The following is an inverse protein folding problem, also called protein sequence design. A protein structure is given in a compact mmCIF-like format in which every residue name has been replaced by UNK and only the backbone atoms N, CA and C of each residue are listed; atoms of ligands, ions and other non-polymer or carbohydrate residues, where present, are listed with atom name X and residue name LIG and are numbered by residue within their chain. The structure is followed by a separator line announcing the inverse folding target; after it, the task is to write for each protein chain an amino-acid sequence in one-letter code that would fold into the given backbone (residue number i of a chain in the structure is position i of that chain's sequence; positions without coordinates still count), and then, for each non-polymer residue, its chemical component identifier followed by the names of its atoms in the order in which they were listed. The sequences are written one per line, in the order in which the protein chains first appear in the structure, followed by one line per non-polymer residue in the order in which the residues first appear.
data_IF_971644223949
#
_entry.id   IF_971644223949
#
_cell.length_a   1.000
_cell.length_b   1.000
_cell.length_c   1.000
_cell.angle_alpha   90.00
_cell.angle_beta   90.00
_cell.angle_gamma   90.00
#
_symmetry.space_group_name_H-M   'P 1'
#
loop_
_entity.id
_entity.type
_entity.pdbx_description
1 polymer ?
#
# COMPACT_ATOMS: atom_id res chain seq x y z
N UNK A 1 -11.70 9.44 -11.32
CA UNK A 1 -10.64 10.01 -10.30
C UNK A 1 -9.10 9.74 -10.77
N UNK A 2 -8.40 11.05 -10.52
CA UNK A 2 -7.00 10.80 -11.17
C UNK A 2 -6.14 10.39 -9.86
N UNK A 3 -5.79 9.18 -9.79
CA UNK A 3 -4.80 8.88 -8.60
C UNK A 3 -3.28 9.65 -8.81
N UNK A 4 -2.44 9.73 -7.47
CA UNK A 4 -1.36 10.21 -7.84
C UNK A 4 -0.32 9.48 -7.42
N UNK A 5 0.78 9.15 -8.18
CA UNK A 5 1.89 8.49 -7.54
C UNK A 5 1.55 6.74 -7.92
N UNK A 6 0.66 6.83 -8.56
CA UNK A 6 0.17 5.06 -9.02
C UNK A 6 1.55 4.28 -9.39
N UNK A 7 2.78 4.10 -9.92
CA UNK A 7 4.01 3.66 -10.15
C UNK A 7 4.32 3.10 -8.66
N UNK A 8 4.30 4.68 -7.66
CA UNK A 8 4.73 4.23 -6.18
C UNK A 8 3.59 3.53 -5.63
N UNK A 9 2.49 3.42 -5.85
CA UNK A 9 1.79 2.35 -4.86
C UNK A 9 1.87 1.15 -5.48
N UNK A 10 2.47 0.77 -6.74
CA UNK A 10 2.34 -0.66 -7.25
C UNK A 10 3.80 -0.72 -6.74
N UNK A 11 4.32 0.07 -6.76
CA UNK A 11 6.27 -0.39 -5.93
C UNK A 11 5.60 -1.13 -4.29
N UNK A 12 5.47 -0.46 -3.58
CA UNK A 12 4.79 -0.24 -2.31
C UNK A 12 4.18 -1.80 -2.57
N UNK A 13 3.28 -1.94 -2.79
CA UNK A 13 2.17 -3.31 -3.24
C UNK A 13 2.82 -4.50 -3.22
N UNK A 14 4.42 -4.38 -4.38
CA UNK A 14 4.63 -5.23 -4.78
C UNK A 14 5.85 -5.70 -3.42
N UNK A 15 6.08 -4.40 -2.62
CA UNK A 15 6.58 -4.58 -1.86
C UNK A 15 6.18 -5.49 0.01
N UNK A 16 5.02 -5.03 -0.26
CA UNK A 16 3.88 -5.62 0.45
C UNK A 16 3.47 -7.49 -0.03
N UNK A 17 3.87 -8.06 -1.06
CA UNK A 17 3.80 -9.04 -1.83
C UNK A 17 5.10 -9.72 -1.50
N UNK A 18 5.82 -9.15 -1.66
CA UNK A 18 7.39 -9.92 -1.42
C UNK A 18 7.49 -10.17 0.61
N UNK A 19 7.21 -9.37 1.06
CA UNK A 19 6.78 -9.32 2.86
C UNK A 19 6.29 -10.55 2.79
N UNK A 20 5.11 -10.67 2.94
CA UNK A 20 3.83 -11.83 2.64
C UNK A 20 4.60 -13.04 2.21
N UNK A 21 5.49 -13.46 1.14
CA UNK A 21 6.30 -14.66 0.64
C UNK A 21 7.57 -15.19 1.57
N UNK A 22 8.17 -13.80 2.54
CA UNK A 22 8.82 -13.93 3.91
C UNK A 22 8.36 -15.20 4.93
N UNK A 23 6.69 -14.99 5.23
CA UNK A 23 6.53 -15.74 5.93
C UNK A 23 6.28 -17.11 5.73
N UNK A 24 6.10 -17.08 4.43
CA UNK A 24 6.22 -19.04 3.83
C UNK A 24 7.36 -19.59 4.15
N UNK A 25 8.91 -18.74 4.40
CA UNK A 25 9.75 -19.20 4.28
C UNK A 25 10.47 -19.31 5.68
N UNK A 26 10.82 -20.39 6.50
CA UNK A 26 11.17 -20.17 7.65
C UNK A 26 12.26 -19.69 8.37
N UNK A 27 13.44 -20.59 6.91
CA UNK A 27 14.78 -21.08 7.16
C UNK A 27 15.89 -18.82 7.04
N UNK A 28 14.91 -18.17 6.26
CA UNK A 28 15.48 -16.85 5.76
C UNK A 28 14.77 -15.80 5.93
N UNK A 29 13.54 -15.90 5.47
CA UNK A 29 11.99 -15.01 5.37
C UNK A 29 11.81 -14.80 6.80
N UNK A 30 11.90 -15.60 7.96
CA UNK A 30 11.37 -14.44 9.24
C UNK A 30 12.45 -14.02 10.27
N UNK A 31 14.04 -14.45 8.76
CA UNK A 31 15.23 -13.37 9.72
C UNK A 31 14.65 -11.85 8.70
N UNK A 32 14.49 -11.81 7.60
CA UNK A 32 14.14 -10.79 6.98
C UNK A 32 12.60 -10.34 7.19
N UNK A 33 12.06 -10.48 7.73
CA UNK A 33 10.91 -9.87 8.45
C UNK A 33 11.34 -9.02 9.75
N UNK A 34 11.81 -9.70 10.50
CA UNK A 34 12.49 -9.44 12.09
C UNK A 34 13.77 -8.17 12.26
N UNK A 35 13.81 -8.23 10.52
CA UNK A 35 15.39 -7.23 10.30
C UNK A 35 14.61 -5.88 9.64
N UNK A 36 13.16 -5.96 9.30
CA UNK A 36 12.05 -5.28 9.02
C UNK A 36 11.32 -4.96 10.36
N UNK A 37 11.27 -5.26 11.32
CA UNK A 37 10.46 -5.27 12.64
C UNK A 37 9.31 -5.54 12.40
N UNK A 38 9.25 -7.10 11.57
CA UNK A 38 7.61 -6.91 11.40
C UNK A 38 7.22 -8.64 11.93
N UNK A 39 6.25 -8.68 13.07
CA UNK A 39 6.70 -9.84 13.94
C UNK A 39 5.44 -10.69 12.96
N UNK A 40 5.88 -12.37 13.35
CA UNK A 40 5.12 -13.10 12.28
C UNK A 40 3.70 -13.46 12.89
N UNK A 41 2.98 -12.63 13.77
CA UNK A 41 1.51 -12.56 14.57
C UNK A 41 1.39 -11.50 13.26
N UNK A 42 1.99 -10.53 12.40
CA UNK A 42 1.32 -9.74 12.20
C UNK A 42 0.84 -9.94 10.50
N UNK A 43 0.90 -10.98 10.58
CA UNK A 43 0.66 -11.60 8.98
C UNK A 43 -0.33 -11.10 7.99
N UNK A 44 -1.88 -11.46 9.21
CA UNK A 44 -3.59 -10.61 8.92
C UNK A 44 -2.94 -8.93 8.09
N UNK A 45 -2.58 -8.43 8.77
CA UNK A 45 -2.48 -7.13 9.01
C UNK A 45 -1.78 -6.89 7.90
N UNK A 46 -0.65 -7.03 7.24
CA UNK A 46 0.00 -7.30 6.66
C UNK A 46 -1.04 -7.34 4.67
N UNK A 47 -1.99 -8.21 5.39
CA UNK A 47 -2.78 -8.68 4.12
C UNK A 47 -3.68 -7.35 3.73
N UNK A 48 -4.19 -7.32 5.08
CA UNK A 48 -5.01 -5.87 4.90
C UNK A 48 -4.66 -4.61 4.58
N UNK A 49 -3.05 -4.22 5.06
CA UNK A 49 -2.76 -3.33 4.66
C UNK A 49 -2.28 -3.55 2.89
N UNK A 50 -1.83 -4.53 2.65
CA UNK A 50 -2.32 -4.92 1.09
C UNK A 50 -3.12 -4.69 0.39
N UNK A 51 -4.15 -5.08 1.02
CA UNK A 51 -5.74 -4.72 0.06
C UNK A 51 -5.75 -3.35 -0.20
N UNK A 52 -5.19 -2.61 1.24
CA UNK A 52 -5.25 -1.04 1.00
C UNK A 52 -4.92 -0.78 -1.06
N UNK A 53 -3.57 -1.38 -0.65
CA UNK A 53 -2.87 -0.98 -1.95
C UNK A 53 -3.34 -1.36 -3.93
N UNK A 54 -4.12 -2.61 -3.21
CA UNK A 54 -4.80 -3.24 -4.35
C UNK A 54 -5.83 -2.48 -4.30
N UNK A 55 -6.69 -1.95 -3.79
CA UNK A 55 -7.96 -1.16 -3.76
C UNK A 55 -7.27 0.22 -4.77
N UNK A 56 -6.57 1.30 -3.96
CA UNK A 56 -6.16 2.22 -4.65
C UNK A 56 -5.69 2.13 -6.17
N UNK A 57 -5.09 1.10 -6.42
CA UNK A 57 -4.84 0.71 -8.05
C UNK A 57 -6.00 0.62 -8.85
N UNK A 58 -7.25 -0.32 -7.86
CA UNK A 58 -8.71 -0.65 -8.92
C UNK A 58 -9.15 0.53 -9.13
N UNK A 59 -8.70 2.01 -8.09
CA UNK A 59 -9.48 3.00 -8.25
C UNK A 59 -8.99 3.94 -9.29
N UNK A 60 -7.56 3.28 -10.17
CA UNK A 60 -7.07 4.68 -10.98
C UNK A 60 -7.46 3.81 -12.65
N UNK A 61 -7.68 2.00 -12.24
CA UNK A 61 -8.19 1.25 -13.07
C UNK A 61 -9.70 1.32 -13.69
N UNK A 62 -10.30 1.24 -12.25
CA UNK A 62 -11.91 1.16 -12.29
C UNK A 62 -12.30 -0.40 -12.63
N UNK A 63 -11.32 -1.26 -11.97
CA UNK A 63 -11.64 -2.71 -11.81
C UNK A 63 -10.57 -3.57 -11.39
N UNK A 64 -10.73 -5.04 -10.87
CA UNK A 64 -9.41 -5.50 -10.13
C UNK A 64 -9.79 -6.75 -11.22
N UNK A 65 -8.27 -7.81 -10.56
CA UNK A 65 -8.28 -8.60 -11.68
C UNK A 65 -8.96 -9.61 -10.65
N UNK A 66 -8.67 -10.79 -9.72
CA UNK A 66 -8.94 -11.48 -8.77
C UNK A 66 -10.43 -11.42 -8.22
N UNK A 67 -10.37 -10.47 -7.19
CA UNK A 67 -11.53 -10.49 -6.69
C UNK A 67 -12.02 -9.25 -6.44
N UNK A 68 -13.38 -8.90 -5.76
CA UNK A 68 -13.56 -7.88 -6.09
C UNK A 68 -13.21 -6.68 -4.42
N UNK A 69 -12.67 -5.73 -4.75
CA UNK A 69 -11.87 -4.62 -3.79
C UNK A 69 -12.85 -3.81 -2.86
N UNK A 70 -13.07 -3.72 -1.59
CA UNK A 70 -14.01 -3.31 -0.83
C UNK A 70 -12.85 -1.83 -0.20
N UNK A 71 -13.63 -1.05 -0.43
CA UNK A 71 -13.27 0.22 0.26
C UNK A 71 -12.69 0.18 1.54
N UNK A 72 -11.27 0.13 1.93
CA UNK A 72 -10.84 -0.47 3.29
C UNK A 72 -11.28 1.32 4.05
N UNK A 73 -11.10 0.63 5.44
CA UNK A 73 -11.34 1.53 6.62
C UNK A 73 -9.97 2.56 6.81
N UNK A 74 -10.20 3.23 7.06
CA UNK A 74 -9.19 4.78 7.58
C UNK A 74 -8.16 4.61 8.72
N UNK A 75 -8.26 3.39 9.80
CA UNK A 75 -7.28 2.76 10.28
C UNK A 75 -6.60 2.09 9.82
N UNK A 76 -7.10 0.91 8.56
CA UNK A 76 -6.13 0.17 8.24
C UNK A 76 -5.41 1.08 6.82
N UNK A 77 -5.77 2.22 5.94
CA UNK A 77 -5.06 2.93 5.64
C UNK A 77 -3.94 3.99 5.83
N UNK A 78 -4.55 4.16 6.96
CA UNK A 78 -3.17 4.72 8.38
C UNK A 78 -2.15 4.03 8.51
N UNK A 79 -2.65 2.54 8.93
CA UNK A 79 -1.61 1.48 9.21
C UNK A 79 -0.78 1.71 8.15
N UNK A 80 -1.02 1.11 7.23
CA UNK A 80 -0.30 1.16 5.61
C UNK A 80 0.55 2.26 5.79
N UNK A 81 0.30 3.22 5.43
CA UNK A 81 1.31 4.15 4.99
C UNK A 81 2.14 4.80 5.95
N UNK A 82 1.87 4.33 7.41
CA UNK A 82 2.74 4.97 8.50
C UNK A 82 3.34 3.67 8.29
N UNK A 83 3.18 2.29 8.41
CA UNK A 83 4.28 0.80 8.27
C UNK A 83 5.21 1.63 7.53
N UNK A 84 4.80 1.82 6.05
CA UNK A 84 5.43 2.38 4.97
C UNK A 84 6.34 3.12 4.94
N UNK A 85 6.40 4.07 5.67
CA UNK A 85 6.94 5.75 6.26
C UNK A 85 7.96 4.81 6.86
N UNK A 86 8.07 4.03 8.48
CA UNK A 86 8.77 3.71 9.38
C UNK A 86 9.76 2.81 8.33
N UNK A 87 9.30 1.92 7.57
CA UNK A 87 10.21 1.30 6.35
C UNK A 87 11.11 2.28 5.99
N UNK A 88 10.71 2.93 5.46
CA UNK A 88 11.20 4.05 4.45
C UNK A 88 12.55 4.88 5.05
N UNK A 89 11.89 5.11 6.32
CA UNK A 89 12.64 6.31 7.30
C UNK A 89 13.92 4.81 8.16
N UNK A 90 13.28 3.83 8.45
CA UNK A 90 14.28 3.41 9.38
C UNK A 90 15.84 2.26 8.54
N UNK A 91 15.26 2.18 7.29
CA UNK A 91 15.81 1.10 6.33
C UNK A 91 16.20 2.23 5.52
N UNK A 92 16.51 3.15 4.50
CA UNK A 92 16.57 4.34 4.02
C UNK A 92 17.04 5.23 4.56
N UNK A 93 16.85 5.71 5.49
CA UNK A 93 17.04 7.28 5.98
C UNK A 93 16.77 8.36 5.35
N UNK A 94 15.19 8.11 4.83
CA UNK A 94 14.36 8.99 3.92
C UNK A 94 13.34 9.28 4.74
N UNK A 95 13.63 10.90 5.30
CA UNK A 95 13.37 11.57 6.29
C UNK A 95 11.83 12.28 5.38
N UNK A 96 11.46 13.47 5.85
CA UNK A 96 10.43 14.73 5.57
C UNK A 96 11.65 15.62 5.61
N UNK A 97 12.86 16.02 6.14
CA UNK A 97 13.63 16.59 6.00
C UNK A 97 14.63 16.77 4.66
N UNK A 98 14.57 15.66 4.16
CA UNK A 98 16.01 14.80 3.23
C UNK A 98 15.22 14.23 2.07
N UNK A 99 14.14 14.18 2.38
CA UNK A 99 13.48 13.22 0.74
C UNK A 99 13.79 14.09 -0.38
N UNK A 100 13.96 15.32 -0.75
CA UNK A 100 13.88 15.95 -2.08
C UNK A 100 15.18 15.48 -2.20
N UNK A 101 16.84 15.43 -1.44
CA UNK A 101 18.18 15.47 -1.33
C UNK A 101 18.21 13.73 -1.82
N UNK A 102 17.45 13.20 -1.51
CA UNK A 102 17.37 11.73 -1.22
C UNK A 102 18.02 10.90 -2.65
N UNK A 103 19.37 10.26 -2.27
CA UNK A 103 19.93 9.87 -4.11
C UNK A 103 19.17 9.07 -4.49
N UNK A 104 18.31 8.00 -4.06
CA UNK A 104 17.41 7.21 -5.05
C UNK A 104 15.98 8.09 -5.06
N UNK A 105 15.50 8.17 -6.54
CA UNK A 105 14.56 8.73 -6.67
C UNK A 105 12.87 7.12 -6.28
N UNK A 106 12.95 6.51 -6.49
CA UNK A 106 12.18 5.17 -6.45
C UNK A 106 11.87 5.93 -4.58
N UNK A 107 12.65 5.63 -3.71
CA UNK A 107 12.56 5.70 -2.68
C UNK A 107 12.12 7.19 -1.84
N UNK A 108 12.27 8.31 -2.98
CA UNK A 108 11.78 9.66 -3.02
C UNK A 108 10.37 9.11 -3.52
N UNK A 109 10.21 9.03 -4.00
CA UNK A 109 8.43 8.64 -5.04
C UNK A 109 7.69 7.85 -3.52
N UNK A 110 8.32 6.99 -3.40
CA UNK A 110 7.34 5.96 -2.24
C UNK A 110 7.16 6.86 -1.10
N UNK A 111 8.03 7.79 -0.51
CA UNK A 111 7.87 8.38 0.56
C UNK A 111 6.55 9.50 0.33
N UNK A 112 6.88 10.48 -0.73
CA UNK A 112 6.06 11.43 -1.42
C UNK A 112 4.32 10.63 -1.21
N UNK A 113 4.66 9.42 -1.95
CA UNK A 113 3.49 9.01 -2.35
C UNK A 113 2.21 8.49 -0.73
N UNK A 114 3.09 7.78 0.46
CA UNK A 114 2.63 7.27 1.52
C UNK A 114 2.15 8.90 2.14
N UNK A 115 3.28 9.98 2.12
CA UNK A 115 2.61 11.44 2.81
C UNK A 115 1.55 12.09 2.12
N UNK A 116 1.35 11.92 0.90
CA UNK A 116 0.12 12.38 -0.23
C UNK A 116 -1.40 11.63 0.21
N UNK A 117 -1.03 10.04 0.64
CA UNK A 117 -2.33 9.49 0.39
C UNK A 117 -2.24 9.68 1.95
N UNK A 118 -1.80 9.87 3.03
CA UNK A 118 -2.29 9.54 4.60
C UNK A 118 -2.89 11.17 4.47
N UNK A 119 -2.70 12.38 3.82
CA UNK A 119 -2.96 13.33 3.82
C UNK A 119 -4.34 13.29 3.22
N UNK A 120 -4.73 12.72 2.14
CA UNK A 120 -5.66 12.61 1.36
C UNK A 120 -7.09 12.00 2.14
N UNK A 121 -6.33 10.74 2.13
CA UNK A 121 -6.98 9.80 3.69
C UNK A 121 -7.41 10.94 4.91
N UNK A 122 -6.76 11.73 5.29
CA UNK A 122 -7.50 12.65 5.85
C UNK A 122 -8.67 13.70 5.65
N UNK A 123 -8.44 13.73 4.61
CA UNK A 123 -10.04 14.89 3.89
C UNK A 123 -11.30 13.49 4.08
N UNK A 124 -12.15 14.16 4.68
CA UNK A 124 -13.21 12.91 4.84
C UNK A 124 -13.98 12.78 2.90
N UNK A 125 -14.09 14.63 2.90
CA UNK A 125 -15.07 14.72 1.49
C UNK A 125 -13.90 14.12 0.61
N UNK A 126 -12.49 13.28 0.42
CA UNK A 126 -11.94 13.02 -0.30
C UNK A 126 -12.74 11.42 -0.20
N UNK A 127 -12.41 10.45 0.97
CA UNK A 127 -13.28 9.36 1.55
C UNK A 127 -14.01 8.82 0.84
N UNK A 128 -14.99 10.02 0.80
CA UNK A 128 -16.14 9.60 0.65
C UNK A 128 -16.75 9.67 -0.85
N UNK A 129 -16.20 10.01 -1.47
CA UNK A 129 -15.47 10.16 -3.23
C UNK A 129 -15.44 8.71 -3.76
N UNK A 130 -15.25 8.44 -2.71
CA UNK A 130 -14.37 6.90 -3.27
C UNK A 130 -15.07 5.82 -2.91
N UNK A 131 -14.94 4.90 -4.07
CA UNK A 131 -15.86 3.72 -4.55
C UNK A 131 -16.76 2.76 -3.36
N UNK A 132 -17.27 2.40 -3.13
CA UNK A 132 -17.32 1.66 -1.82
C UNK A 132 -16.89 -0.06 -1.61
N UNK A 133 -17.13 0.05 -3.80
CA UNK A 133 -16.38 -1.69 -3.67
C UNK A 133 -15.49 -1.38 -5.36
N UNK A 134 -14.70 -1.78 -5.82
CA UNK A 134 -14.00 -1.73 -7.22
C UNK A 134 -14.46 -3.18 -7.63
N UNK A 135 -14.98 -3.72 -8.94
CA UNK A 135 -15.25 -4.90 -9.03
C UNK A 135 -14.14 -5.59 -10.24
N UNK A 136 -14.44 -6.61 -10.21
CA UNK A 136 -13.43 -7.42 -11.37
C UNK A 136 -14.05 -7.20 -12.62
N UNK A 137 -13.63 -7.34 -14.00
CA UNK A 137 -14.00 -7.33 -15.55
C UNK A 137 -14.95 -8.34 -15.01
N UNK A 138 -14.78 -9.85 -14.86
CA UNK A 138 -15.95 -10.51 -14.79
C UNK A 138 -17.69 -10.13 -14.35
N UNK A 139 -17.36 -9.42 -12.85
CA UNK A 139 -18.37 -8.92 -12.13
C UNK A 139 -18.85 -7.56 -12.63
N UNK A 140 -18.24 -6.83 -13.61
CA UNK A 140 -18.65 -5.75 -14.00
C UNK A 140 -19.01 -5.68 -15.29
N UNK A 141 -19.27 -6.88 -16.23
CA UNK A 141 -19.47 -7.21 -16.89
C UNK A 141 -20.38 -8.91 -17.50
N UNK A 142 -21.14 -9.23 -15.84
CA UNK A 142 -21.25 -10.58 -16.17
C UNK A 142 -22.56 -10.45 -17.01
N UNK A 143 -23.38 -9.72 -17.84
CA UNK A 143 -24.11 -9.73 -18.85
C UNK A 143 -24.11 -9.66 -19.86
N UNK A 144 -22.62 -9.83 -20.58
CA UNK A 144 -21.94 -10.24 -21.90
C UNK A 144 -21.59 -11.50 -21.65
#
# INVERSE_FOLDING_TARGET
MHMKYFQAIADIRNHYDEMLKYFEEPRWGHLMLEARGIELSEKELLIEEREVLRYLIGCQHCFVREKNATKPSLDVVQRCFKRQLSYLERIHGCHAYNVNKHTNKLIQKNYKACRHYLFKFSLPAWYAKLPEEILTIENKYSRL
#
